data_IF_651270748044
#
_entry.id   IF_651270748044
#
_cell.length_a   1.000
_cell.length_b   1.000
_cell.length_c   1.000
_cell.angle_alpha   90.00
_cell.angle_beta   90.00
_cell.angle_gamma   90.00
#
_symmetry.space_group_name_H-M   'P 1'
#
loop_
_entity.id
_entity.type
_entity.pdbx_description
1 polymer ?
#
# COMPACT_ATOMS: atom_id res chain seq x y z
N UNK A 1 9.80 -5.82 -2.89
CA UNK A 1 10.46 -7.04 -2.21
C UNK A 1 8.83 -8.39 -1.59
N UNK A 2 9.33 -9.47 -2.37
CA UNK A 2 8.26 -10.63 -2.18
C UNK A 2 8.84 -10.82 -0.67
N UNK A 3 7.48 -10.85 0.15
CA UNK A 3 7.27 -11.92 1.48
C UNK A 3 6.49 -13.39 1.06
N UNK A 4 6.13 -13.48 0.55
CA UNK A 4 5.21 -14.97 0.67
C UNK A 4 4.23 -14.92 -0.62
N UNK A 5 4.30 -16.32 -0.86
CA UNK A 5 3.81 -17.18 -2.18
C UNK A 5 2.74 -17.99 -1.58
N UNK A 6 1.98 -18.25 -1.71
CA UNK A 6 0.70 -19.10 -1.37
C UNK A 6 0.12 -19.55 -2.41
N UNK A 7 0.29 -19.97 -3.41
CA UNK A 7 -0.39 -20.07 -4.73
C UNK A 7 -2.27 -20.47 -4.59
N UNK A 8 -3.11 -19.69 -5.24
CA UNK A 8 -2.98 -18.30 -5.69
C UNK A 8 -2.50 -16.93 -5.44
N UNK A 9 -2.28 -16.81 -4.07
CA UNK A 9 -1.92 -15.58 -3.43
C UNK A 9 -0.46 -15.57 -3.34
N UNK A 10 0.20 -14.11 -3.70
CA UNK A 10 1.46 -13.59 -3.66
C UNK A 10 1.26 -12.04 -2.77
N UNK A 11 2.07 -12.37 -1.88
CA UNK A 11 2.20 -10.91 -1.13
C UNK A 11 3.75 -10.43 -1.31
N UNK A 12 3.71 -9.26 -1.57
CA UNK A 12 4.44 -8.32 -1.84
C UNK A 12 4.65 -7.08 -1.21
N UNK A 13 5.74 -6.08 -0.66
CA UNK A 13 6.04 -4.81 -0.22
C UNK A 13 6.55 -4.04 -1.48
N UNK A 14 5.76 -2.74 -1.34
CA UNK A 14 5.69 -2.00 -2.70
C UNK A 14 6.18 -0.51 -1.98
N UNK A 15 7.71 0.30 -2.26
CA UNK A 15 7.94 1.24 -2.33
C UNK A 15 7.80 2.27 -3.13
N UNK A 16 7.34 3.33 -3.27
CA UNK A 16 6.57 3.85 -4.80
C UNK A 16 6.52 5.43 -4.18
N UNK A 17 6.51 6.20 -4.93
CA UNK A 17 6.27 7.63 -5.33
C UNK A 17 4.96 8.27 -5.25
N UNK A 18 4.54 9.43 -5.07
CA UNK A 18 3.13 9.40 -5.28
C UNK A 18 2.74 9.22 -6.63
N UNK A 19 1.24 8.96 -6.63
CA UNK A 19 0.69 8.61 -8.09
C UNK A 19 0.70 6.82 -8.80
N UNK A 20 1.51 6.62 -8.23
CA UNK A 20 1.80 4.62 -8.38
C UNK A 20 0.34 4.22 -8.14
N UNK A 21 -0.18 3.64 -9.07
CA UNK A 21 -1.66 2.79 -9.14
C UNK A 21 -0.57 1.39 -9.14
N UNK A 22 -1.28 0.48 -7.76
CA UNK A 22 -0.93 -0.23 -7.09
C UNK A 22 -1.93 -1.72 -8.27
N UNK A 23 -2.99 -1.08 -8.40
CA UNK A 23 -3.96 -1.97 -9.02
C UNK A 23 -3.71 -1.85 -10.51
N UNK A 24 -2.92 -1.23 -11.32
CA UNK A 24 -2.71 -1.38 -12.40
C UNK A 24 -0.82 -2.07 -12.35
N UNK A 25 -0.36 -2.03 -11.35
CA UNK A 25 1.00 -2.68 -11.17
C UNK A 25 0.13 -4.27 -10.88
N UNK A 26 -0.46 -4.62 -10.25
CA UNK A 26 -1.62 -6.20 -10.49
C UNK A 26 -1.47 -6.22 -11.80
N UNK A 27 -2.42 -5.53 -12.81
CA UNK A 27 -2.43 -6.21 -13.65
C UNK A 27 -1.38 -6.01 -14.74
N UNK A 28 0.00 -5.51 -14.41
CA UNK A 28 0.36 -5.50 -15.43
C UNK A 28 1.30 -6.42 -14.77
N UNK A 29 1.56 -6.99 -13.74
CA UNK A 29 2.10 -8.35 -13.22
C UNK A 29 1.29 -9.63 -13.80
N UNK A 30 0.18 -9.29 -14.29
CA UNK A 30 -0.58 -10.62 -14.39
C UNK A 30 -0.38 -10.82 -15.95
N UNK A 31 -0.35 -9.76 -16.51
CA UNK A 31 0.12 -9.93 -17.68
C UNK A 31 1.85 -10.41 -18.56
N UNK A 32 2.69 -9.93 -17.25
CA UNK A 32 3.81 -10.63 -17.89
C UNK A 32 4.03 -12.28 -16.92
N UNK A 33 3.19 -12.43 -16.03
CA UNK A 33 3.08 -13.83 -15.96
C UNK A 33 1.99 -14.95 -16.76
N UNK A 34 0.74 -13.57 -17.78
CA UNK A 34 0.08 -14.69 -18.93
C UNK A 34 -0.46 -15.47 -18.26
N UNK A 35 -0.83 -15.26 -17.00
CA UNK A 35 -1.88 -15.50 -16.19
C UNK A 35 -2.74 -14.49 -16.13
N UNK A 36 -3.14 -13.72 -15.59
CA UNK A 36 -3.63 -12.48 -14.99
C UNK A 36 -3.55 -12.36 -13.77
N UNK A 37 -3.83 -11.09 -13.04
CA UNK A 37 -3.20 -11.10 -11.74
C UNK A 37 -4.32 -9.61 -11.17
N UNK A 38 -4.81 -9.95 -10.06
CA UNK A 38 -5.72 -9.07 -9.72
C UNK A 38 -5.32 -8.37 -8.09
N UNK A 39 -5.58 -7.55 -7.53
CA UNK A 39 -5.25 -7.00 -6.26
C UNK A 39 -6.51 -7.70 -5.37
N UNK A 40 -5.82 -8.29 -4.38
CA UNK A 40 -7.28 -8.89 -2.87
C UNK A 40 -6.88 -8.11 -1.93
N UNK A 41 -5.83 -7.57 -1.43
CA UNK A 41 -5.94 -6.70 -0.35
C UNK A 41 -4.44 -5.52 -0.64
N UNK A 42 -5.44 -4.46 0.34
CA UNK A 42 -4.30 -3.16 -0.09
C UNK A 42 -4.03 -2.80 1.08
N UNK A 43 -2.85 -2.85 2.24
CA UNK A 43 -2.41 -1.88 3.29
C UNK A 43 -1.51 -0.96 2.79
N UNK A 44 -1.74 0.22 3.08
CA UNK A 44 -0.92 1.40 3.04
C UNK A 44 0.02 1.48 4.38
N UNK A 45 1.09 1.27 4.44
CA UNK A 45 2.19 1.25 5.39
C UNK A 45 2.59 2.86 5.86
N UNK A 46 3.11 3.66 4.78
CA UNK A 46 3.66 4.81 5.21
C UNK A 46 2.99 5.96 4.03
N UNK A 47 3.04 6.83 4.29
CA UNK A 47 3.08 8.47 3.34
C UNK A 47 3.92 9.31 3.86
N UNK A 48 4.79 9.59 3.35
CA UNK A 48 5.91 10.66 3.60
C UNK A 48 6.46 10.04 4.52
N UNK A 49 6.61 11.46 5.44
CA UNK A 49 7.65 11.31 6.90
C UNK A 49 7.03 11.31 8.09
N UNK A 50 5.71 11.35 8.17
CA UNK A 50 4.96 11.38 9.38
C UNK A 50 3.92 10.53 9.02
N UNK A 51 3.07 10.08 7.90
CA UNK A 51 2.22 8.80 8.56
C UNK A 51 2.99 7.13 8.49
N UNK A 52 2.53 6.36 9.23
CA UNK A 52 2.46 5.25 9.29
C UNK A 52 1.81 4.14 9.68
N UNK A 53 1.00 2.63 9.66
CA UNK A 53 0.05 2.56 9.70
C UNK A 53 0.13 2.09 11.62
N UNK A 54 1.35 2.11 12.10
CA UNK A 54 1.60 1.72 13.36
C UNK A 54 0.93 3.21 14.71
N UNK A 55 1.20 4.83 13.75
CA UNK A 55 0.54 5.84 14.26
C UNK A 55 -0.68 5.89 14.12
N UNK A 56 -1.67 5.57 13.22
CA UNK A 56 -2.73 5.55 12.63
C UNK A 56 -3.67 5.14 13.65
N UNK A 57 -5.24 6.30 13.39
CA UNK A 57 -6.04 6.06 14.81
C UNK A 57 -7.61 5.54 13.87
N UNK A 58 -8.00 4.62 14.64
CA UNK A 58 -9.46 4.19 14.02
C UNK A 58 -10.43 5.54 13.89
N UNK A 59 -11.63 5.25 13.57
CA UNK A 59 -12.30 6.60 13.28
C UNK A 59 -12.68 6.52 14.55
N UNK A 60 -13.30 5.10 15.19
CA UNK A 60 -14.35 5.14 16.21
C UNK A 60 -13.29 5.82 17.73
N UNK A 61 -12.14 5.71 17.21
CA UNK A 61 -11.38 6.37 18.81
C UNK A 61 -10.90 7.59 17.98
N UNK A 62 -11.38 8.26 17.39
CA UNK A 62 -11.45 9.86 17.45
C UNK A 62 -11.88 10.37 17.97
N UNK A 63 -11.15 11.01 19.29
CA UNK A 63 -11.25 11.94 20.13
C UNK A 63 -10.85 13.20 19.70
N UNK A 64 -11.46 14.19 20.30
CA UNK A 64 -10.56 15.72 19.88
C UNK A 64 -9.50 15.94 19.92
N UNK A 65 -8.86 15.91 18.66
CA UNK A 65 -7.23 16.22 18.43
C UNK A 65 -6.80 17.30 17.60
N UNK A 66 -6.22 18.56 18.28
CA UNK A 66 -5.78 19.86 18.15
C UNK A 66 -5.16 19.31 16.14
N UNK A 67 -5.93 19.87 15.52
CA UNK A 67 -5.61 20.16 13.64
C UNK A 67 -4.60 21.18 13.75
N UNK A 68 -3.55 21.07 14.24
CA UNK A 68 -2.33 22.32 13.20
C UNK A 68 -1.13 21.52 13.40
N UNK A 69 -0.69 21.03 11.92
CA UNK A 69 0.53 21.13 11.39
C UNK A 69 0.26 20.93 10.00
N UNK A 70 0.68 21.81 9.08
CA UNK A 70 0.91 21.75 7.42
C UNK A 70 2.26 21.10 7.28
N UNK A 71 2.05 20.22 6.17
CA UNK A 71 3.45 19.67 6.12
C UNK A 71 3.58 19.67 4.31
N UNK A 72 4.99 19.56 4.68
CA UNK A 72 6.12 19.55 3.25
C UNK A 72 6.26 18.49 2.34
N UNK A 73 6.01 18.66 1.18
CA UNK A 73 6.09 17.02 0.31
C UNK A 73 7.21 16.08 0.54
N UNK A 74 7.38 15.71 1.17
CA UNK A 74 8.20 14.18 0.12
C UNK A 74 7.28 12.95 0.56
N UNK A 75 6.66 12.25 -0.99
CA UNK A 75 5.82 11.52 -0.47
C UNK A 75 6.33 10.04 -1.03
N UNK A 76 7.21 9.73 -0.73
CA UNK A 76 7.60 8.10 -0.62
C UNK A 76 6.73 7.26 0.27
N UNK A 77 5.59 6.55 -0.56
CA UNK A 77 4.62 5.47 -0.04
C UNK A 77 5.33 4.16 0.18
N UNK A 78 4.80 3.69 1.22
CA UNK A 78 5.17 2.23 1.64
C UNK A 78 3.58 1.22 1.54
N UNK A 79 3.80 -0.08 0.62
CA UNK A 79 2.29 -0.80 0.51
C UNK A 79 3.15 -2.15 0.61
N UNK A 80 1.80 -2.47 1.73
CA UNK A 80 1.73 -4.19 1.69
C UNK A 80 0.52 -4.78 0.93
N UNK A 81 0.84 -5.64 0.06
CA UNK A 81 -0.13 -5.87 -1.38
C UNK A 81 -0.23 -7.13 -1.53
N UNK A 82 -1.34 -7.97 -1.21
CA UNK A 82 -1.68 -9.35 -1.85
C UNK A 82 -2.10 -9.16 -2.88
N UNK A 83 -1.74 -9.91 -4.24
CA UNK A 83 -2.49 -10.25 -5.12
C UNK A 83 -2.84 -11.53 -5.97
N UNK A 84 -3.49 -12.36 -6.12
CA UNK A 84 -4.07 -13.51 -6.89
C UNK A 84 -2.94 -13.28 -8.52
N UNK A 85 -2.70 -14.42 -8.46
CA UNK A 85 -2.26 -15.04 -9.61
C UNK A 85 -3.02 -16.35 -10.39
#
# INVERSE_FOLDING_TARGET
MVESIDLPYVQIWISCSKGTYIRSFANDLGHFLKVGAHLTSLERLSCGEWFRSDNSVSVEKLGKMDMEKKYRGFFHQKFYVTFTV
#
